data_IF_883262153443
#
_entry.id   IF_883262153443
#
_cell.length_a   1.000
_cell.length_b   1.000
_cell.length_c   1.000
_cell.angle_alpha   90.00
_cell.angle_beta   90.00
_cell.angle_gamma   90.00
#
_symmetry.space_group_name_H-M   'P 1'
#
loop_
_entity.id
_entity.type
_entity.pdbx_description
1 polymer ?
#
# COMPACT_ATOMS: atom_id res chain seq x y z
N UNK A 1 7.66 33.06 -1.12
CA UNK A 1 8.16 31.39 -1.00
C UNK A 1 7.69 30.66 -2.55
N UNK A 2 9.15 30.30 -2.88
CA UNK A 2 9.58 29.43 -4.14
C UNK A 2 9.14 28.21 -3.76
N UNK A 3 8.06 27.27 -4.33
CA UNK A 3 8.08 25.95 -4.75
C UNK A 3 8.57 25.60 -5.44
N UNK A 4 9.33 24.57 -5.52
CA UNK A 4 10.39 23.90 -6.35
C UNK A 4 9.87 22.37 -6.78
N UNK A 5 8.92 21.94 -5.89
CA UNK A 5 8.15 20.63 -6.44
C UNK A 5 6.64 20.63 -5.34
N UNK A 6 5.37 20.09 -6.13
CA UNK A 6 4.50 19.68 -5.17
C UNK A 6 3.84 18.08 -5.79
N UNK A 7 3.58 17.77 -4.61
CA UNK A 7 3.08 16.03 -4.26
C UNK A 7 1.50 16.56 -4.06
N UNK A 8 0.62 16.25 -4.58
CA UNK A 8 -0.62 15.70 -4.22
C UNK A 8 -0.91 14.61 -4.11
N UNK A 9 -1.99 14.79 -2.56
CA UNK A 9 -2.01 13.66 -1.85
C UNK A 9 -3.69 13.90 -1.59
N UNK A 10 -4.29 12.52 -1.35
CA UNK A 10 -5.34 12.68 -0.92
C UNK A 10 -5.34 11.99 0.37
N UNK A 11 -5.91 12.36 1.28
CA UNK A 11 -5.94 11.37 2.65
C UNK A 11 -7.24 10.76 2.81
N UNK A 12 -6.87 9.26 3.33
CA UNK A 12 -7.64 8.30 3.44
C UNK A 12 -7.44 7.36 4.81
N UNK A 13 -8.76 6.92 5.54
CA UNK A 13 -8.38 5.94 6.69
C UNK A 13 -9.24 4.41 6.40
N UNK A 14 -8.69 3.50 6.97
CA UNK A 14 -9.13 1.86 7.30
C UNK A 14 -9.45 1.90 8.44
N UNK A 15 -10.35 1.97 9.22
CA UNK A 15 -10.93 1.62 10.77
C UNK A 15 -9.88 3.01 11.31
N UNK A 16 -9.38 3.98 11.06
CA UNK A 16 -8.59 4.86 11.63
C UNK A 16 -6.99 4.52 11.68
N UNK A 17 -6.73 3.44 10.82
CA UNK A 17 -5.76 3.51 10.26
C UNK A 17 -5.21 4.34 9.00
N UNK A 18 -4.14 5.43 9.33
CA UNK A 18 -4.24 6.55 8.18
C UNK A 18 -3.42 5.76 6.94
N UNK A 19 -3.97 5.89 5.70
CA UNK A 19 -3.44 5.42 4.29
C UNK A 19 -3.48 6.92 3.69
N UNK A 20 -2.23 7.42 3.31
CA UNK A 20 -2.45 8.20 2.52
C UNK A 20 -2.33 8.25 1.16
N UNK A 21 -2.65 8.75 -0.12
CA UNK A 21 -2.65 8.36 -1.60
C UNK A 21 -1.85 9.02 -2.08
N UNK A 22 -0.58 8.80 -2.66
CA UNK A 22 0.07 9.93 -3.52
C UNK A 22 -0.73 9.89 -4.86
N UNK A 23 -1.05 11.10 -5.44
CA UNK A 23 -2.18 10.45 -6.92
C UNK A 23 -1.12 11.63 -7.93
N UNK A 24 -0.45 11.93 -7.50
CA UNK A 24 0.38 13.37 -8.69
C UNK A 24 1.52 13.82 -7.80
N UNK A 25 2.65 14.40 -8.49
CA UNK A 25 3.64 15.08 -8.14
C UNK A 25 5.07 14.59 -8.01
N UNK A 26 4.89 12.93 -8.19
CA UNK A 26 5.95 12.06 -8.27
C UNK A 26 6.51 11.22 -9.35
N UNK A 27 7.86 11.74 -9.93
CA UNK A 27 8.09 10.64 -11.03
C UNK A 27 7.55 9.14 -10.85
N UNK A 28 7.23 8.37 -11.84
CA UNK A 28 7.19 7.21 -12.13
C UNK A 28 8.33 6.35 -11.29
N UNK A 29 8.51 5.29 -10.26
CA UNK A 29 10.10 4.78 -10.01
C UNK A 29 10.51 4.24 -11.34
N UNK A 30 11.80 4.13 -11.59
CA UNK A 30 12.46 2.83 -12.48
C UNK A 30 12.22 1.67 -12.32
N UNK A 31 11.60 1.09 -12.99
CA UNK A 31 11.59 -0.85 -12.77
C UNK A 31 9.92 -0.81 -13.66
N UNK A 32 10.29 -2.12 -13.79
CA UNK A 32 9.28 -2.77 -15.30
C UNK A 32 8.23 -3.11 -14.29
N UNK A 33 8.07 -3.94 -13.09
CA UNK A 33 7.25 -4.12 -12.39
C UNK A 33 7.20 -3.47 -10.91
N UNK A 34 5.69 -3.27 -10.39
CA UNK A 34 5.52 -2.40 -9.39
C UNK A 34 6.48 -3.13 -8.51
N UNK A 35 6.97 -4.86 -7.90
CA UNK A 35 7.92 -4.92 -7.22
C UNK A 35 9.52 -4.47 -7.35
N UNK A 36 9.73 -4.09 -8.53
CA UNK A 36 11.19 -3.62 -8.80
C UNK A 36 11.18 -1.90 -8.73
N UNK A 37 9.91 -1.32 -8.62
CA UNK A 37 9.74 0.25 -8.32
C UNK A 37 9.18 0.04 -6.68
N UNK A 38 9.11 -0.84 -6.24
CA UNK A 38 9.31 -0.47 -4.91
C UNK A 38 10.73 -0.97 -4.33
N UNK A 39 11.38 -1.90 -4.87
CA UNK A 39 13.08 -2.41 -4.73
C UNK A 39 13.60 -0.53 -4.77
N UNK A 40 13.39 0.00 -5.66
CA UNK A 40 14.12 1.13 -6.22
C UNK A 40 13.96 2.59 -5.02
N UNK A 41 12.14 2.79 -4.47
CA UNK A 41 11.84 3.32 -3.29
C UNK A 41 12.23 2.96 -2.03
N UNK A 42 12.44 1.46 -1.46
CA UNK A 42 13.21 0.95 -0.49
C UNK A 42 14.61 1.44 -0.45
N UNK A 43 15.56 1.42 -1.40
CA UNK A 43 16.93 1.62 -1.27
C UNK A 43 17.18 2.86 -1.63
N UNK A 44 16.28 3.77 -1.89
CA UNK A 44 16.49 5.47 -2.07
C UNK A 44 16.19 6.17 -1.14
N UNK A 45 15.02 5.53 -0.41
CA UNK A 45 14.32 5.86 0.66
C UNK A 45 14.18 7.54 1.30
N UNK A 46 14.36 8.57 -0.10
CA UNK A 46 14.04 9.99 0.00
C UNK A 46 12.48 9.93 0.38
N UNK A 47 11.42 9.66 -0.70
CA UNK A 47 10.16 9.80 -0.75
C UNK A 47 9.94 9.26 0.39
N UNK A 48 9.65 8.46 0.91
CA UNK A 48 9.22 7.59 2.38
C UNK A 48 9.71 8.66 3.48
N UNK A 49 10.77 9.01 3.82
CA UNK A 49 11.69 9.67 4.63
C UNK A 49 10.94 11.46 4.40
N UNK A 50 10.69 11.74 3.32
CA UNK A 50 10.03 13.14 3.16
C UNK A 50 8.83 12.87 3.66
N UNK A 51 7.71 12.08 2.98
CA UNK A 51 6.08 11.92 3.44
C UNK A 51 6.17 11.26 4.95
N UNK A 52 6.89 10.89 5.90
CA UNK A 52 6.65 10.18 6.41
C UNK A 52 7.23 10.46 7.93
N UNK A 53 8.29 11.39 7.88
CA UNK A 53 8.99 11.94 8.88
C UNK A 53 8.26 13.33 9.53
N UNK A 54 8.52 14.12 10.23
CA UNK A 54 8.03 14.97 11.30
C UNK A 54 9.17 15.74 10.19
N UNK A 55 7.94 17.20 10.25
CA UNK A 55 6.48 17.71 10.71
C UNK A 55 5.69 17.36 9.73
N UNK A 56 5.74 16.62 8.85
CA UNK A 56 4.45 16.44 7.71
C UNK A 56 4.19 15.10 7.89
N UNK A 57 4.55 13.96 8.34
CA UNK A 57 4.12 12.54 8.84
C UNK A 57 4.35 12.27 9.91
N UNK A 58 4.74 11.12 10.10
CA UNK A 58 4.30 10.51 11.94
C UNK A 58 4.56 8.82 12.27
N UNK A 59 4.56 8.40 13.35
CA UNK A 59 4.71 7.10 13.32
C UNK A 59 3.22 5.86 12.81
N UNK A 60 2.24 6.77 12.76
CA UNK A 60 0.95 5.93 12.37
C UNK A 60 0.71 6.54 11.47
N UNK A 61 1.24 7.27 10.25
CA UNK A 61 0.71 7.33 9.05
C UNK A 61 1.46 6.45 8.34
N UNK A 62 0.93 5.72 7.11
CA UNK A 62 1.08 4.97 6.04
C UNK A 62 1.03 6.00 4.47
N UNK A 63 1.68 5.76 3.69
CA UNK A 63 1.48 6.68 2.33
C UNK A 63 1.53 5.30 1.50
N UNK A 64 0.85 5.81 0.22
CA UNK A 64 0.84 4.70 -0.90
C UNK A 64 1.25 5.38 -2.52
N UNK A 65 1.87 5.33 -2.55
CA UNK A 65 2.12 5.97 -4.28
C UNK A 65 1.76 5.08 -5.64
N UNK A 66 0.69 5.97 -6.15
CA UNK A 66 0.10 5.34 -7.34
C UNK A 66 0.90 5.25 -8.21
N UNK A 67 1.01 4.04 -8.98
CA UNK A 67 1.99 3.66 -10.24
C UNK A 67 1.25 3.12 -11.35
N UNK A 68 1.85 2.92 -12.60
CA UNK A 68 1.23 2.30 -13.63
C UNK A 68 1.50 0.88 -13.30
N UNK A 69 0.23 0.08 -13.29
CA UNK A 69 0.18 -1.53 -13.32
C UNK A 69 1.52 -2.33 -14.43
N UNK A 70 1.91 -3.11 -13.94
CA UNK A 70 2.63 -3.54 -15.20
C UNK A 70 1.45 -5.19 -15.52
N UNK A 71 0.63 -5.49 -14.74
CA UNK A 71 0.10 -6.99 -15.38
C UNK A 71 -1.15 -5.89 -15.72
N UNK A 72 -1.38 -6.67 -17.04
CA UNK A 72 -2.58 -6.47 -17.93
C UNK A 72 -3.96 -7.12 -17.24
N UNK A 73 -4.25 -7.59 -16.10
CA UNK A 73 -5.17 -7.55 -15.07
C UNK A 73 -5.30 -6.63 -14.17
N UNK A 74 -4.55 -5.76 -14.18
CA UNK A 74 -4.74 -4.81 -13.05
C UNK A 74 -5.38 -3.48 -13.43
N UNK A 75 -6.04 -3.15 -12.84
CA UNK A 75 -6.56 -1.40 -13.00
C UNK A 75 -5.54 -0.32 -12.53
N UNK A 76 -4.83 -0.73 -11.56
CA UNK A 76 -3.57 0.26 -10.91
C UNK A 76 -2.56 -0.31 -9.94
N UNK A 77 -2.00 0.14 -10.27
CA UNK A 77 -0.56 -0.11 -9.21
C UNK A 77 -0.28 0.58 -8.06
N UNK A 78 0.13 0.34 -7.21
CA UNK A 78 0.44 1.29 -5.63
C UNK A 78 1.73 0.26 -5.07
N UNK A 79 2.63 1.50 -4.29
CA UNK A 79 3.74 1.47 -3.51
C UNK A 79 3.12 1.43 -2.34
N UNK A 80 3.20 0.80 -0.94
CA UNK A 80 3.12 1.35 0.33
C UNK A 80 4.38 1.38 1.00
N UNK A 81 4.31 2.92 2.02
CA UNK A 81 5.39 3.24 2.42
C UNK A 81 5.41 3.65 3.89
N UNK A 82 5.77 2.49 5.39
CA UNK A 82 5.89 2.64 6.07
C UNK A 82 6.71 3.36 6.77
N UNK A 83 6.67 3.61 8.21
CA UNK A 83 7.70 4.36 8.49
C UNK A 83 9.65 3.68 8.63
N UNK A 84 9.01 2.23 8.55
CA UNK A 84 10.15 1.82 8.60
C UNK A 84 10.75 1.14 7.52
N UNK A 85 10.00 0.41 6.55
CA UNK A 85 9.96 -0.37 5.13
C UNK A 85 9.09 0.37 4.15
N UNK A 86 9.33 -0.47 3.25
CA UNK A 86 8.00 -0.37 2.11
C UNK A 86 7.50 -1.98 2.08
N UNK A 87 6.60 -2.65 2.44
CA UNK A 87 5.58 -4.10 2.39
C UNK A 87 5.21 -4.17 1.09
N UNK A 88 5.28 -5.17 0.96
CA UNK A 88 4.84 -5.83 -0.19
C UNK A 88 3.54 -6.14 -0.68
N UNK A 89 2.93 -5.95 0.84
CA UNK A 89 1.17 -5.94 0.78
C UNK A 89 0.82 -5.20 2.44
N UNK A 90 -0.30 -4.81 2.19
CA UNK A 90 -0.52 -4.44 3.41
C UNK A 90 -2.35 -4.05 2.85
N UNK A 91 -3.53 -5.08 3.91
CA UNK A 91 -5.09 -5.23 3.92
C UNK A 91 -5.79 -3.46 3.76
N UNK A 92 -5.24 -2.89 4.87
CA UNK A 92 -5.55 -1.37 5.05
C UNK A 92 -5.29 -0.25 4.00
N UNK A 93 -4.22 -0.43 3.72
CA UNK A 93 -3.57 0.48 2.05
C UNK A 93 -4.23 -0.22 1.23
N UNK A 94 -4.54 -0.85 1.13
CA UNK A 94 -5.86 -1.46 -0.01
C UNK A 94 -6.28 -0.84 -0.01
N UNK A 95 -7.63 -0.83 1.16
CA UNK A 95 -8.46 -0.58 1.07
C UNK A 95 -8.61 1.34 1.06
N UNK A 96 -7.40 1.66 1.62
CA UNK A 96 -7.56 3.31 1.36
C UNK A 96 -7.16 3.77 -0.26
N UNK A 97 -6.42 2.63 -1.03
CA UNK A 97 -5.93 3.04 -2.08
C UNK A 97 -7.34 2.68 -2.92
N UNK A 98 -7.85 2.11 -2.37
CA UNK A 98 -9.12 1.76 -3.87
C UNK A 98 -10.35 2.56 -3.42
N UNK A 99 -10.40 3.03 -2.18
CA UNK A 99 -11.45 3.89 -1.31
C UNK A 99 -11.17 5.35 -2.28
N UNK A 100 -9.65 5.89 -2.75
CA UNK A 100 -9.52 7.33 -3.24
C UNK A 100 -9.31 6.95 -5.00
N UNK A 101 -9.63 5.77 -5.49
CA UNK A 101 -9.27 5.45 -6.68
C UNK A 101 -10.69 5.68 -7.17
N UNK A 102 -11.98 5.22 -6.37
CA UNK A 102 -13.50 5.36 -6.57
C UNK A 102 -13.92 6.71 -6.18
N UNK A 103 -13.74 7.15 -4.71
CA UNK A 103 -14.24 8.11 -4.42
C UNK A 103 -13.85 9.53 -4.92
N UNK A 104 -12.46 9.30 -5.78
CA UNK A 104 -11.89 10.64 -6.10
C UNK A 104 -12.47 10.67 -7.51
N UNK A 105 -13.02 9.71 -8.31
CA UNK A 105 -12.84 9.27 -9.81
C UNK A 105 -12.15 8.97 -10.70
N UNK A 106 -10.83 8.65 -10.01
CA UNK A 106 -9.72 8.42 -10.74
C UNK A 106 -9.51 6.81 -11.79
N UNK A 107 -10.83 5.86 -11.42
CA UNK A 107 -10.99 4.68 -11.88
C UNK A 107 -12.77 4.94 -12.03
N UNK A 108 -13.78 4.74 -12.47
CA UNK A 108 -14.77 4.26 -12.81
C UNK A 108 -15.65 3.79 -11.45
N UNK A 109 -16.69 4.55 -10.77
CA UNK A 109 -17.34 3.59 -10.14
C UNK A 109 -18.96 2.84 -10.45
N UNK A 110 -19.26 1.99 -10.20
CA UNK A 110 -20.66 1.80 -10.73
C UNK A 110 -21.12 0.86 -9.54
N UNK A 111 -22.34 1.30 -9.21
CA UNK A 111 -23.22 0.89 -7.82
C UNK A 111 -24.41 -0.08 -8.53
N UNK A 112 -24.73 -1.02 -7.21
CA UNK A 112 -24.31 -0.90 -6.23
C UNK A 112 -23.10 -1.53 -5.34
N UNK A 113 -22.27 -2.27 -6.70
CA UNK A 113 -21.03 -2.81 -6.69
C UNK A 113 -20.14 -2.47 -7.97
N UNK A 114 -18.94 -2.17 -7.08
CA UNK A 114 -17.52 -2.33 -8.06
C UNK A 114 -16.36 -3.02 -7.93
N UNK A 115 -16.15 -3.63 -8.95
CA UNK A 115 -14.41 -4.77 -8.75
C UNK A 115 -13.52 -3.70 -9.36
N UNK A 116 -12.15 -4.29 -8.68
CA UNK A 116 -11.07 -3.76 -9.07
C UNK A 116 -10.00 -4.59 -8.75
N UNK A 117 -9.01 -4.91 -9.88
CA UNK A 117 -7.88 -5.32 -9.23
C UNK A 117 -6.62 -4.49 -9.26
N UNK A 118 -6.29 -4.51 -8.00
CA UNK A 118 -4.87 -3.61 -7.76
C UNK A 118 -3.34 -4.42 -8.27
N UNK A 119 -2.35 -3.96 -8.32
CA UNK A 119 -1.25 -4.74 -8.17
C UNK A 119 -0.15 -3.87 -6.73
N UNK A 120 0.25 -4.66 -5.77
CA UNK A 120 0.83 -4.41 -4.98
C UNK A 120 2.40 -5.01 -5.21
N UNK A 121 3.35 -4.17 -4.44
CA UNK A 121 4.72 -5.35 -4.73
C UNK A 121 4.71 -6.61 -5.04
N UNK A 122 3.84 -7.36 -3.99
CA UNK A 122 3.57 -8.89 -3.45
C UNK A 122 2.96 -9.80 -4.78
N UNK A 123 2.03 -8.80 -5.54
CA UNK A 123 1.27 -9.60 -6.38
C UNK A 123 0.08 -8.59 -6.80
N UNK A 124 -1.29 -9.27 -7.11
CA UNK A 124 -2.45 -8.94 -7.49
C UNK A 124 -3.47 -8.92 -5.83
N UNK A 125 -4.33 -7.93 -5.95
CA UNK A 125 -5.52 -8.06 -4.79
C UNK A 125 -6.76 -7.67 -5.62
N UNK A 126 -7.52 -8.75 -5.42
CA UNK A 126 -8.58 -8.27 -5.90
C UNK A 126 -9.92 -7.71 -4.87
N UNK A 127 -10.31 -6.59 -5.49
CA UNK A 127 -11.01 -5.85 -4.44
C UNK A 127 -12.34 -5.59 -5.41
N UNK A 128 -13.24 -5.70 -4.19
CA UNK A 128 -15.00 -5.20 -4.27
C UNK A 128 -15.53 -4.34 -3.14
N UNK A 129 -16.35 -3.29 -3.90
CA UNK A 129 -16.49 -2.39 -3.19
C UNK A 129 -17.95 -2.16 -3.08
N UNK A 130 -18.66 -1.92 -2.19
CA UNK A 130 -19.97 -2.12 -1.97
C UNK A 130 -20.34 -0.35 -2.39
N UNK A 131 -20.97 0.20 -3.32
CA UNK A 131 -20.96 1.84 -3.78
C UNK A 131 -22.23 1.78 -3.60
N UNK A 132 -22.60 3.42 -3.02
CA UNK A 132 -23.68 4.14 -3.45
C UNK A 132 -24.13 5.38 -2.93
N UNK A 133 -24.50 6.07 -3.63
CA UNK A 133 -24.53 7.67 -4.35
C UNK A 133 -22.59 8.57 -4.45
N UNK A 134 -22.16 7.57 -5.19
CA UNK A 134 -20.79 8.20 -5.48
C UNK A 134 -20.16 8.05 -4.50
N UNK A 135 -20.42 6.88 -3.21
CA UNK A 135 -18.84 6.69 -2.33
C UNK A 135 -19.55 5.55 -2.33
N UNK A 136 -17.70 4.92 -1.91
CA UNK A 136 -17.17 2.88 -1.29
C UNK A 136 -17.37 3.24 -0.17
N UNK A 137 -18.79 2.23 0.02
CA UNK A 137 -19.20 2.67 1.81
C UNK A 137 -18.71 1.30 2.23
N UNK A 138 -18.26 0.19 1.66
CA UNK A 138 -17.14 -0.92 2.02
C UNK A 138 -16.75 -1.34 1.57
N UNK A 139 -15.29 -1.52 1.61
CA UNK A 139 -14.45 -2.54 0.85
C UNK A 139 -13.67 -3.63 1.03
N UNK A 140 -14.17 -4.96 0.39
CA UNK A 140 -13.42 -6.03 0.43
C UNK A 140 -12.40 -6.37 -0.21
N UNK A 141 -11.28 -6.60 0.55
CA UNK A 141 -9.83 -7.15 -0.38
C UNK A 141 -10.29 -8.84 -0.23
N UNK A 142 -9.72 -9.06 -1.01
CA UNK A 142 -9.08 -10.60 -1.38
C UNK A 142 -7.99 -10.63 -1.38
N UNK A 143 -7.53 -11.45 -0.20
CA UNK A 143 -5.77 -11.27 0.39
C UNK A 143 -5.17 -12.48 -0.45
N UNK A 144 -3.53 -12.10 -0.94
CA UNK A 144 -2.60 -12.64 -1.52
C UNK A 144 -2.85 -14.09 -0.50
N UNK A 145 -2.28 -15.22 -1.19
CA UNK A 145 -2.53 -16.61 -0.59
C UNK A 145 -0.84 -16.34 0.53
N UNK A 146 -1.31 -16.49 1.63
CA UNK A 146 -0.43 -16.83 3.17
C UNK A 146 0.25 -18.03 3.21
N UNK A 147 1.43 -18.55 3.64
CA UNK A 147 1.78 -20.02 3.70
C UNK A 147 3.10 -19.62 4.74
N UNK A 148 3.06 -20.93 5.39
CA UNK A 148 4.05 -21.31 6.70
C UNK A 148 5.14 -21.54 6.31
N UNK A 149 6.30 -20.94 6.27
CA UNK A 149 7.67 -20.93 5.92
C UNK A 149 8.46 -21.78 6.71
N UNK A 150 8.24 -22.65 7.62
CA UNK A 150 8.72 -22.91 8.73
C UNK A 150 7.56 -22.71 10.73
N UNK A 151 8.17 -23.90 10.91
CA UNK A 151 7.63 -24.33 12.24
C UNK A 151 8.53 -24.50 13.04
N UNK A 152 8.42 -24.17 14.31
CA UNK A 152 9.34 -24.76 15.54
C UNK A 152 10.68 -24.35 15.46
N UNK A 153 11.12 -23.00 14.88
CA UNK A 153 12.57 -22.87 14.52
C UNK A 153 12.90 -22.32 15.95
N UNK A 154 14.17 -22.56 16.18
CA UNK A 154 15.02 -21.55 17.27
C UNK A 154 15.49 -20.16 16.82
N UNK A 155 14.89 -19.38 17.79
CA UNK A 155 15.56 -17.77 17.66
C UNK A 155 16.38 -17.84 19.13
N UNK A 156 17.57 -17.45 18.90
CA UNK A 156 18.48 -16.44 19.91
C UNK A 156 18.31 -15.01 20.28
N UNK A 157 17.79 -14.62 21.27
CA UNK A 157 17.39 -13.20 21.59
C UNK A 157 17.99 -13.12 22.97
N UNK A 158 18.89 -11.56 22.65
CA UNK A 158 19.42 -11.20 23.81
C UNK A 158 18.48 -11.12 25.18
N UNK A 159 18.78 -11.34 26.34
CA UNK A 159 18.19 -11.28 27.53
C UNK A 159 17.23 -11.91 27.71
N UNK A 160 16.20 -12.82 26.76
CA UNK A 160 15.61 -13.54 26.37
C UNK A 160 15.88 -15.01 26.30
N UNK A 161 17.20 -15.01 26.03
CA UNK A 161 17.47 -16.75 25.68
C UNK A 161 16.48 -17.48 24.62
N UNK A 162 16.53 -18.32 23.89
CA UNK A 162 16.06 -19.36 23.39
C UNK A 162 14.72 -19.58 23.20
N UNK A 163 13.97 -18.61 22.27
CA UNK A 163 12.52 -18.55 21.73
C UNK A 163 12.36 -19.92 20.79
N UNK A 164 11.26 -20.40 20.41
CA UNK A 164 10.31 -21.12 19.54
C UNK A 164 9.47 -20.48 18.46
N UNK A 165 9.99 -20.15 17.41
CA UNK A 165 8.64 -19.71 16.21
C UNK A 165 8.43 -19.90 15.37
N UNK A 166 7.37 -19.44 14.80
CA UNK A 166 7.06 -19.99 13.39
C UNK A 166 7.02 -18.96 12.44
N UNK A 167 7.72 -18.98 11.37
CA UNK A 167 7.73 -18.10 10.13
C UNK A 167 6.35 -18.45 9.23
N UNK A 168 5.56 -17.61 9.31
CA UNK A 168 4.53 -17.31 8.71
C UNK A 168 4.86 -16.27 7.14
N UNK A 169 4.84 -16.32 6.13
CA UNK A 169 4.60 -15.99 4.34
C UNK A 169 3.07 -15.31 5.19
N UNK A 170 2.33 -14.10 5.51
CA UNK A 170 1.73 -13.51 5.45
C UNK A 170 1.28 -12.41 4.80
N UNK A 171 0.32 -11.57 4.38
CA UNK A 171 0.44 -10.00 4.08
C UNK A 171 0.90 -9.62 5.38
N UNK A 172 2.14 -8.58 5.92
CA UNK A 172 2.40 -7.56 6.46
C UNK A 172 0.79 -6.88 7.23
#
# INVERSE_FOLDING_TARGET
MRTLKTIHTLSCHAEGEVGDVIIDGVEVPPGRTVAEMRDFIEADGRLRSFMLNEPRGGVFRHVNLLVPSAHPDADAGFIIMEPEYTPLMSGSNSICVSTVLLDSGILPMTEPVTRLTLEAPGGLIHVRADCRDGKAERIHVENMPSFVLGTGLPLEVSDLGRLTVCLLYTSP
#
